data_IF_255745933729
#
_entry.id   IF_255745933729
#
_cell.length_a   1.000
_cell.length_b   1.000
_cell.length_c   1.000
_cell.angle_alpha   90.00
_cell.angle_beta   90.00
_cell.angle_gamma   90.00
#
_symmetry.space_group_name_H-M   'P 1'
#
loop_
_entity.id
_entity.type
_entity.pdbx_description
1 polymer ?
#
# COMPACT_ATOMS: atom_id res chain seq x y z
N UNK A 1 4.45 25.10 -18.27
CA UNK A 1 5.30 25.77 -19.42
C UNK A 1 6.90 25.27 -18.58
N UNK A 2 6.99 26.14 -18.03
CA UNK A 2 8.41 25.51 -17.33
C UNK A 2 8.82 24.08 -17.28
N UNK A 3 7.96 23.59 -15.87
CA UNK A 3 7.83 22.14 -15.46
C UNK A 3 7.37 21.50 -16.81
N UNK A 4 6.27 21.72 -17.39
CA UNK A 4 6.12 20.99 -18.43
C UNK A 4 6.84 20.55 -19.60
N UNK A 5 8.50 21.09 -19.68
CA UNK A 5 9.23 21.08 -20.69
C UNK A 5 10.44 20.36 -20.22
N UNK A 6 10.88 20.45 -18.72
CA UNK A 6 12.09 20.36 -18.15
C UNK A 6 11.51 19.17 -16.91
N UNK A 7 10.47 19.17 -16.38
CA UNK A 7 9.99 17.89 -15.55
C UNK A 7 10.91 18.04 -13.98
N UNK A 8 11.14 19.63 -13.90
CA UNK A 8 11.83 20.15 -12.73
C UNK A 8 11.43 19.81 -11.37
N UNK A 9 11.85 19.17 -10.16
CA UNK A 9 11.34 18.81 -8.91
C UNK A 9 10.86 20.47 -8.52
N UNK A 10 10.11 20.07 -7.20
CA UNK A 10 9.08 21.14 -6.61
C UNK A 10 10.11 21.94 -5.93
N UNK A 11 11.52 21.13 -5.57
CA UNK A 11 12.25 22.31 -4.78
C UNK A 11 12.91 23.72 -6.08
N UNK A 12 13.39 22.89 -7.29
CA UNK A 12 14.06 23.58 -8.04
C UNK A 12 12.64 24.78 -8.71
N UNK A 13 11.48 24.41 -8.96
CA UNK A 13 10.20 25.42 -8.80
C UNK A 13 9.98 26.92 -7.45
N UNK A 14 10.40 25.89 -6.75
CA UNK A 14 10.71 27.12 -5.23
C UNK A 14 11.56 27.94 -5.74
N UNK A 15 13.08 27.49 -5.60
CA UNK A 15 14.27 28.65 -6.06
C UNK A 15 13.85 29.56 -6.89
N UNK A 16 13.76 28.74 -8.39
CA UNK A 16 13.83 29.53 -9.55
C UNK A 16 12.84 30.76 -9.82
N UNK A 17 10.79 30.16 -9.36
CA UNK A 17 10.25 31.08 -9.56
C UNK A 17 9.58 31.85 -8.04
N UNK A 18 10.37 31.27 -7.51
CA UNK A 18 10.37 31.84 -5.76
C UNK A 18 8.68 30.92 -5.23
N UNK A 19 8.44 30.53 -5.83
CA UNK A 19 6.67 29.91 -5.30
C UNK A 19 7.30 29.45 -4.16
N UNK A 20 5.98 29.02 -3.53
CA UNK A 20 5.68 28.33 -2.13
C UNK A 20 5.62 26.98 -2.12
N UNK A 21 6.35 26.25 -1.45
CA UNK A 21 6.33 25.12 -1.00
C UNK A 21 4.99 24.27 -2.18
N UNK A 22 3.57 24.52 -0.63
CA UNK A 22 2.95 24.02 -1.08
C UNK A 22 2.45 24.10 -3.19
N UNK A 23 2.43 25.37 -3.85
CA UNK A 23 2.03 25.15 -5.15
C UNK A 23 3.10 24.53 -6.09
N UNK A 24 4.49 24.36 -5.39
CA UNK A 24 5.57 23.76 -6.16
C UNK A 24 4.73 22.75 -6.00
N UNK A 25 4.74 21.60 -5.12
CA UNK A 25 4.48 20.50 -5.05
C UNK A 25 2.94 19.84 -6.03
N UNK A 26 2.18 20.83 -5.80
CA UNK A 26 0.75 20.88 -6.49
C UNK A 26 1.16 20.65 -7.94
N UNK A 27 1.96 21.65 -8.79
CA UNK A 27 2.65 21.56 -10.13
C UNK A 27 3.11 20.11 -10.29
N UNK A 28 3.81 19.47 -9.43
CA UNK A 28 4.56 18.27 -9.95
C UNK A 28 3.43 17.01 -9.73
N UNK A 29 2.89 17.25 -8.47
CA UNK A 29 1.72 16.01 -8.38
C UNK A 29 0.51 16.11 -9.24
N UNK A 30 -0.11 17.47 -10.01
CA UNK A 30 -0.83 17.33 -11.05
C UNK A 30 -0.31 17.24 -12.56
N UNK A 31 1.12 16.76 -12.50
CA UNK A 31 2.18 16.57 -13.41
C UNK A 31 2.27 15.11 -14.30
N UNK A 32 0.74 14.64 -14.92
CA UNK A 32 0.72 12.86 -15.26
C UNK A 32 2.12 12.17 -15.69
N UNK A 33 3.03 13.20 -16.90
CA UNK A 33 4.00 12.42 -16.55
C UNK A 33 5.00 12.61 -15.18
N UNK A 34 4.92 12.97 -14.67
CA UNK A 34 5.61 12.55 -13.11
C UNK A 34 5.20 11.81 -12.50
N UNK A 35 3.44 12.02 -12.36
CA UNK A 35 3.12 10.98 -11.67
C UNK A 35 3.98 9.35 -11.89
N UNK A 36 3.80 9.14 -12.83
CA UNK A 36 4.25 7.75 -12.86
C UNK A 36 5.79 7.06 -12.79
N UNK A 37 6.10 7.83 -12.08
CA UNK A 37 7.48 8.06 -11.35
C UNK A 37 7.31 8.66 -9.45
N UNK A 38 6.36 9.27 -9.06
CA UNK A 38 5.69 9.40 -8.19
C UNK A 38 6.15 7.97 -7.45
N UNK A 39 6.87 8.52 -5.90
CA UNK A 39 6.72 7.11 -4.96
C UNK A 39 5.65 6.80 -4.70
N UNK A 40 5.46 5.49 -5.03
CA UNK A 40 4.35 4.88 -4.30
C UNK A 40 4.60 5.32 -2.97
N UNK A 41 2.71 5.62 -2.74
CA UNK A 41 2.04 6.11 -1.73
C UNK A 41 2.48 4.50 -0.57
N UNK A 42 2.72 5.35 0.85
CA UNK A 42 2.44 4.17 1.99
C UNK A 42 1.20 3.21 1.80
N UNK A 43 1.28 2.22 1.42
CA UNK A 43 -0.06 1.52 1.02
C UNK A 43 -0.32 0.68 2.37
N UNK A 44 -1.47 0.99 3.19
CA UNK A 44 -1.42 0.19 4.49
C UNK A 44 -1.13 -1.17 4.28
N UNK A 45 -1.23 -1.53 5.54
CA UNK A 45 -0.75 -3.10 6.29
C UNK A 45 -1.43 -4.11 6.77
N UNK A 46 -1.96 -4.65 6.64
CA UNK A 46 -3.03 -6.03 7.53
C UNK A 46 -2.80 -5.81 9.33
N UNK A 47 -3.37 -5.58 9.87
CA UNK A 47 -3.22 -5.50 11.03
C UNK A 47 -2.81 -6.74 12.24
N UNK A 48 -1.85 -6.70 12.79
CA UNK A 48 -1.65 -8.24 13.52
C UNK A 48 -1.74 -7.65 14.89
N UNK A 49 -2.24 -8.82 15.99
CA UNK A 49 -2.25 -8.75 17.59
C UNK A 49 -0.71 -8.53 17.90
N UNK A 50 -0.38 -7.70 18.78
CA UNK A 50 0.40 -7.26 20.30
C UNK A 50 0.69 -8.55 21.06
N UNK A 51 -0.18 -9.27 20.56
CA UNK A 51 -0.53 -10.44 21.90
C UNK A 51 -0.89 -11.59 20.94
N UNK A 52 -0.74 -12.89 21.80
CA UNK A 52 -1.51 -14.26 21.15
C UNK A 52 -3.07 -13.79 21.33
N UNK A 53 -3.56 -15.07 20.59
CA UNK A 53 -4.94 -14.72 20.73
C UNK A 53 -5.79 -13.41 20.77
N UNK A 54 -5.43 -12.40 20.21
CA UNK A 54 -5.50 -10.91 20.04
C UNK A 54 -5.89 -10.91 19.01
N UNK A 55 -5.69 -11.08 17.67
CA UNK A 55 -6.45 -10.86 16.28
C UNK A 55 -6.07 -12.34 15.64
N UNK A 56 -6.86 -12.79 14.95
CA UNK A 56 -7.16 -13.94 13.98
C UNK A 56 -7.33 -13.61 12.55
N UNK A 57 -7.14 -14.01 11.65
CA UNK A 57 -7.69 -13.88 10.64
C UNK A 57 -7.68 -15.47 10.03
N UNK A 58 -9.29 -15.48 9.62
CA UNK A 58 -10.12 -16.64 8.92
C UNK A 58 -10.31 -16.50 7.77
N UNK A 59 -9.89 -17.47 6.55
CA UNK A 59 -10.18 -17.62 5.74
C UNK A 59 -10.64 -19.06 5.18
N UNK A 60 -11.41 -19.45 4.16
CA UNK A 60 -11.38 -20.87 3.18
C UNK A 60 -10.51 -20.95 2.24
N UNK A 61 -9.66 -22.17 1.88
CA UNK A 61 -9.22 -22.57 0.90
C UNK A 61 -9.68 -24.08 0.33
N UNK A 62 -9.71 -23.97 -0.58
CA UNK A 62 -9.91 -25.20 -1.20
C UNK A 62 -9.07 -26.21 -1.91
N UNK A 63 -9.53 -27.12 -1.60
CA UNK A 63 -8.54 -28.23 -1.68
C UNK A 63 -9.59 -29.57 -1.74
N UNK A 64 -9.43 -29.71 -3.56
CA UNK A 64 -10.15 -31.11 -4.06
C UNK A 64 -9.96 -32.33 -3.73
N UNK A 65 -9.08 -32.56 -3.17
CA UNK A 65 -8.24 -34.04 -2.91
C UNK A 65 -9.55 -34.61 -1.80
N UNK A 66 -10.62 -33.49 -0.61
CA UNK A 66 -11.48 -33.53 0.31
C UNK A 66 -12.48 -33.98 -0.58
N UNK A 67 -12.64 -34.03 -1.26
CA UNK A 67 -14.22 -34.03 -2.13
C UNK A 67 -15.17 -33.56 -1.73
N UNK A 68 -16.31 -33.51 -0.94
CA UNK A 68 -17.38 -33.23 -0.29
C UNK A 68 -16.46 -32.16 0.58
N UNK A 69 -15.75 -31.99 1.31
CA UNK A 69 -15.13 -31.49 2.46
C UNK A 69 -13.66 -30.70 1.68
N UNK A 70 -13.58 -30.52 0.47
CA UNK A 70 -12.80 -29.61 -0.33
C UNK A 70 -12.88 -28.08 0.42
N UNK A 71 -13.35 -27.60 0.95
CA UNK A 71 -13.42 -26.20 1.42
C UNK A 71 -13.06 -26.22 3.21
N UNK A 72 -11.78 -26.18 2.81
CA UNK A 72 -10.87 -25.95 4.81
C UNK A 72 -11.11 -24.74 4.85
N UNK A 73 -11.49 -24.51 5.90
CA UNK A 73 -11.84 -23.43 7.32
C UNK A 73 -10.65 -23.52 7.83
N UNK A 74 -9.67 -21.86 7.60
CA UNK A 74 -8.14 -21.70 8.30
C UNK A 74 -8.49 -20.59 8.94
N UNK A 75 -7.82 -20.50 10.43
CA UNK A 75 -7.79 -19.89 10.88
C UNK A 75 -6.34 -19.46 11.70
N UNK A 76 -5.81 -18.38 11.52
CA UNK A 76 -4.36 -18.33 11.88
C UNK A 76 -4.37 -16.80 12.90
N UNK A 77 -3.80 -17.35 13.91
CA UNK A 77 -3.31 -16.22 15.06
C UNK A 77 -2.27 -14.78 14.58
N UNK A 78 -2.20 -14.30 14.27
CA UNK A 78 -1.66 -12.99 13.66
C UNK A 78 -0.34 -12.50 14.07
N UNK A 79 -0.17 -13.03 15.79
CA UNK A 79 1.16 -12.85 16.63
C UNK A 79 1.78 -14.10 16.54
N UNK A 80 1.26 -15.00 16.78
CA UNK A 80 1.88 -16.39 17.36
C UNK A 80 2.27 -17.35 15.87
N UNK A 81 1.22 -16.82 15.05
CA UNK A 81 1.35 -17.93 13.55
C UNK A 81 0.47 -19.10 14.17
N UNK A 82 -0.01 -19.62 14.95
CA UNK A 82 -1.00 -20.99 15.80
C UNK A 82 -1.60 -20.70 14.15
N UNK A 83 -2.21 -22.22 13.74
CA UNK A 83 -2.95 -22.38 12.51
C UNK A 83 -3.84 -23.53 13.22
N UNK A 84 -5.01 -22.95 12.62
CA UNK A 84 -6.26 -24.04 13.23
C UNK A 84 -6.82 -24.28 11.70
N UNK A 85 -7.01 -25.92 11.26
CA UNK A 85 -8.13 -26.06 9.95
C UNK A 85 -8.71 -26.95 10.27
N UNK A 86 -10.19 -26.91 9.98
CA UNK A 86 -11.52 -28.38 9.42
C UNK A 86 -11.95 -28.08 8.29
#
# INVERSE_FOLDING_TARGET
LSHSFFHQSARALCKQFQLSWSLAREIVQTCSECQQFAPLQPVGVNPRGLQALQIWQTDVTHVPEFGRQKYIHVSIDTYSGALWAT
#
